data_IF_053827157635
#
_entry.id   IF_053827157635
#
_cell.length_a   1.000
_cell.length_b   1.000
_cell.length_c   1.000
_cell.angle_alpha   90.00
_cell.angle_beta   90.00
_cell.angle_gamma   90.00
#
_symmetry.space_group_name_H-M   'P 1'
#
loop_
_entity.id
_entity.type
_entity.pdbx_description
1 polymer ?
#
# COMPACT_ATOMS: atom_id res chain seq x y z
N UNK A 1 24.18 -5.39 -0.63
CA UNK A 1 23.84 -3.82 -0.74
C UNK A 1 24.41 -2.76 -2.03
N UNK A 2 24.14 -2.82 -2.90
CA UNK A 2 24.98 -1.80 -4.57
C UNK A 2 24.86 -0.41 -3.77
N UNK A 3 25.96 -0.02 -3.59
CA UNK A 3 26.62 0.88 -3.30
C UNK A 3 26.42 2.19 -4.26
N UNK A 4 26.30 3.03 -4.63
CA UNK A 4 26.61 3.88 -5.56
C UNK A 4 27.74 4.75 -5.39
N UNK A 5 28.77 4.39 -5.62
CA UNK A 5 29.94 4.66 -5.56
C UNK A 5 29.93 6.28 -6.41
N UNK A 6 30.08 7.59 -6.15
CA UNK A 6 30.63 8.26 -6.75
C UNK A 6 32.18 8.47 -6.08
N UNK A 7 32.92 8.33 -6.97
CA UNK A 7 34.41 8.39 -6.81
C UNK A 7 34.48 9.79 -7.31
N UNK A 8 34.77 10.71 -6.41
CA UNK A 8 35.60 11.64 -7.24
C UNK A 8 37.15 11.33 -6.81
N UNK A 9 37.67 10.89 -8.35
CA UNK A 9 38.96 11.03 -8.53
C UNK A 9 39.83 11.81 -8.30
N UNK A 10 40.85 12.12 -7.02
CA UNK A 10 41.89 13.36 -7.22
C UNK A 10 42.92 11.95 -8.19
N UNK A 11 43.27 12.85 -9.14
CA UNK A 11 44.63 12.39 -10.60
C UNK A 11 45.51 11.80 -9.37
N UNK A 12 46.57 10.61 -9.93
CA UNK A 12 47.29 10.07 -10.34
C UNK A 12 47.60 8.86 -11.07
N UNK A 13 48.07 8.56 -12.25
CA UNK A 13 48.54 7.65 -13.18
C UNK A 13 48.14 6.40 -13.34
N UNK A 14 47.48 6.24 -14.88
CA UNK A 14 47.49 4.77 -15.74
C UNK A 14 47.32 3.66 -15.42
N UNK A 15 46.35 3.23 -15.56
CA UNK A 15 47.01 2.10 -16.76
C UNK A 15 45.24 1.30 -16.93
N UNK A 16 45.18 0.66 -18.39
CA UNK A 16 44.25 -0.14 -18.79
C UNK A 16 43.21 -0.92 -18.23
N UNK A 17 41.95 -0.88 -18.29
CA UNK A 17 40.96 -2.12 -18.32
C UNK A 17 39.54 -1.44 -19.00
N UNK A 18 38.94 -1.49 -19.82
CA UNK A 18 37.35 -2.07 -20.21
C UNK A 18 36.44 -0.78 -20.00
N UNK A 19 35.63 -0.06 -20.75
CA UNK A 19 34.49 0.90 -20.76
C UNK A 19 33.17 0.26 -19.94
N UNK A 20 33.07 1.40 -18.59
CA UNK A 20 32.03 1.05 -17.87
C UNK A 20 30.27 1.00 -18.76
N UNK A 21 29.58 -0.04 -18.77
CA UNK A 21 28.47 -0.08 -19.31
C UNK A 21 27.25 0.95 -18.82
N UNK A 22 27.00 1.92 -19.26
CA UNK A 22 25.87 3.34 -18.67
C UNK A 22 25.01 2.41 -18.41
N UNK A 23 24.49 2.09 -17.07
CA UNK A 23 22.83 1.66 -16.85
C UNK A 23 21.82 2.98 -16.47
N UNK A 24 20.71 3.03 -17.15
CA UNK A 24 20.41 4.87 -16.79
C UNK A 24 19.50 4.60 -15.47
N UNK A 25 19.41 5.44 -15.05
CA UNK A 25 19.07 5.88 -13.67
C UNK A 25 17.40 5.79 -13.77
N UNK A 26 17.49 5.43 -12.27
CA UNK A 26 16.03 4.55 -11.41
C UNK A 26 14.81 5.89 -11.88
N UNK A 27 13.92 5.61 -11.74
CA UNK A 27 12.78 6.50 -12.83
C UNK A 27 11.97 7.65 -11.17
N UNK A 28 12.66 6.98 -10.13
CA UNK A 28 11.96 7.91 -9.14
C UNK A 28 13.00 8.97 -9.01
N UNK A 29 14.13 9.21 -9.13
CA UNK A 29 15.28 10.06 -9.43
C UNK A 29 14.93 11.39 -10.00
N UNK A 30 13.87 11.96 -11.12
CA UNK A 30 13.25 13.35 -11.47
C UNK A 30 11.64 13.06 -11.46
N UNK A 31 11.75 13.42 -10.57
CA UNK A 31 10.36 14.22 -10.34
C UNK A 31 9.65 14.59 -8.97
N UNK A 32 10.11 15.31 -8.22
CA UNK A 32 10.04 15.83 -6.66
C UNK A 32 10.80 17.29 -5.99
N UNK A 33 10.23 18.30 -7.51
CA UNK A 33 10.25 19.53 -6.54
C UNK A 33 9.98 20.00 -5.08
N UNK A 34 10.92 20.57 -4.44
CA UNK A 34 10.72 21.51 -3.38
C UNK A 34 9.88 21.26 -2.48
N UNK A 35 9.27 20.34 -1.98
CA UNK A 35 7.80 20.28 -0.46
C UNK A 35 8.46 19.82 0.64
N UNK A 36 9.82 19.03 1.05
CA UNK A 36 10.39 18.84 1.95
C UNK A 36 11.70 18.92 1.98
N UNK A 37 12.41 20.20 2.10
CA UNK A 37 13.41 20.76 2.19
C UNK A 37 13.82 21.36 3.69
N UNK A 38 12.82 20.75 4.73
CA UNK A 38 13.48 20.54 5.84
C UNK A 38 14.35 19.50 6.22
N UNK A 39 15.54 19.03 5.54
CA UNK A 39 16.13 18.06 6.05
C UNK A 39 16.67 18.43 8.02
N UNK A 40 16.10 17.46 8.26
CA UNK A 40 16.63 17.59 9.95
C UNK A 40 17.18 16.58 9.72
N UNK A 41 18.57 16.76 9.98
CA UNK A 41 19.82 16.38 10.10
C UNK A 41 20.44 15.74 11.28
N UNK A 42 19.28 14.34 12.09
CA UNK A 42 19.94 13.79 13.11
C UNK A 42 21.08 12.98 12.83
N UNK A 43 22.36 14.15 13.83
CA UNK A 43 23.40 13.37 13.73
C UNK A 43 23.32 11.48 14.71
N UNK A 44 24.10 10.44 14.33
CA UNK A 44 23.91 9.24 14.58
C UNK A 44 25.29 9.12 15.77
N UNK A 45 25.05 8.64 16.72
CA UNK A 45 26.18 8.15 17.77
C UNK A 45 27.15 7.02 16.86
N UNK A 46 28.35 6.99 17.12
CA UNK A 46 29.03 5.61 17.25
C UNK A 46 28.22 4.59 17.81
N UNK A 47 28.17 3.30 16.80
CA UNK A 47 28.30 2.59 17.20
C UNK A 47 26.23 2.11 17.09
N UNK A 48 25.85 3.25 16.24
CA UNK A 48 24.38 3.18 15.70
C UNK A 48 24.63 1.83 15.00
N UNK A 49 23.30 1.38 14.83
CA UNK A 49 22.77 0.33 13.79
C UNK A 49 22.33 1.10 12.93
N UNK A 50 22.23 0.92 11.45
CA UNK A 50 21.26 1.55 10.41
C UNK A 50 20.30 0.40 9.34
N UNK A 51 19.49 0.76 9.15
CA UNK A 51 18.96 -0.07 7.84
C UNK A 51 18.53 -0.97 8.56
N UNK A 52 17.98 -1.06 9.49
CA UNK A 52 16.99 -2.22 10.95
C UNK A 52 15.54 -2.59 10.31
N UNK A 53 15.03 -1.21 10.14
CA UNK A 53 13.82 -1.53 9.26
C UNK A 53 13.47 -2.04 8.22
N UNK A 54 14.66 -1.93 7.86
CA UNK A 54 15.05 -2.35 5.92
C UNK A 54 14.37 -3.75 5.70
N UNK A 55 14.88 -4.79 6.90
CA UNK A 55 14.96 -5.89 7.00
C UNK A 55 13.33 -6.14 7.16
N UNK A 56 12.33 -5.47 7.91
CA UNK A 56 11.43 -6.54 7.91
C UNK A 56 10.46 -5.81 6.91
N UNK A 57 10.43 -4.42 6.16
CA UNK A 57 9.87 -3.67 4.90
C UNK A 57 10.38 -4.78 3.79
N UNK A 58 11.17 -5.60 3.63
CA UNK A 58 12.16 -5.92 2.38
C UNK A 58 12.08 -5.01 1.03
N UNK A 59 12.41 -3.38 1.81
CA UNK A 59 12.89 -3.09 0.79
C UNK A 59 14.01 -1.87 1.76
N UNK A 60 14.55 -0.87 0.55
CA UNK A 60 15.41 0.05 1.08
C UNK A 60 14.17 1.26 2.03
N UNK A 61 14.76 1.25 3.17
CA UNK A 61 13.71 2.76 3.47
C UNK A 61 14.14 4.14 3.51
N UNK A 62 13.13 4.63 2.82
CA UNK A 62 13.60 5.86 2.11
C UNK A 62 14.36 7.29 3.20
N UNK A 63 15.39 6.54 4.02
CA UNK A 63 16.73 7.37 4.55
C UNK A 63 17.75 7.45 3.96
N UNK A 64 18.41 8.25 3.38
CA UNK A 64 19.41 8.18 3.03
C UNK A 64 20.61 9.03 4.32
N UNK A 65 21.87 8.10 4.53
CA UNK A 65 22.55 8.28 5.63
C UNK A 65 23.85 8.96 4.89
N UNK A 66 24.88 10.07 5.12
CA UNK A 66 25.56 10.69 4.72
C UNK A 66 26.77 10.28 5.65
N UNK A 67 28.29 10.24 5.74
CA UNK A 67 29.45 10.36 6.38
C UNK A 67 29.55 11.74 6.63
N UNK A 68 29.68 12.07 7.95
CA UNK A 68 30.36 13.53 8.17
C UNK A 68 31.62 13.54 7.78
N UNK A 69 32.29 12.48 8.43
CA UNK A 69 33.88 11.83 8.45
C UNK A 69 33.66 10.87 8.46
N UNK A 70 35.45 10.56 8.37
CA UNK A 70 35.56 8.75 8.33
C UNK A 70 35.25 7.94 8.77
N UNK A 71 34.36 7.18 8.50
CA UNK A 71 33.65 5.99 8.69
C UNK A 71 34.42 5.02 8.84
N UNK A 72 33.87 3.83 9.79
CA UNK A 72 33.99 2.40 9.43
C UNK A 72 32.99 2.04 10.05
N UNK A 73 32.20 1.08 8.73
CA UNK A 73 31.09 0.29 9.47
C UNK A 73 30.97 -1.23 9.15
N UNK A 74 30.63 -2.30 10.12
CA UNK A 74 30.06 -3.52 10.02
C UNK A 74 29.22 -3.98 9.02
N UNK A 75 28.75 -4.35 7.93
CA UNK A 75 27.57 -4.87 7.18
C UNK A 75 27.21 -6.07 7.21
N UNK A 76 26.26 -6.26 7.38
CA UNK A 76 25.29 -7.58 7.58
C UNK A 76 24.16 -8.16 5.83
N UNK A 77 24.44 -8.74 5.37
CA UNK A 77 23.64 -8.79 4.19
C UNK A 77 22.33 -9.18 4.49
N UNK A 78 20.94 -8.80 3.85
CA UNK A 78 19.64 -8.86 4.32
C UNK A 78 19.66 -10.72 4.49
N UNK A 79 20.10 -11.27 3.32
CA UNK A 79 20.04 -12.76 3.29
C UNK A 79 20.58 -13.45 4.76
N UNK A 80 21.42 -12.92 5.38
CA UNK A 80 22.37 -13.31 6.70
C UNK A 80 21.29 -13.01 7.69
N UNK A 81 21.00 -12.12 7.72
CA UNK A 81 19.65 -11.31 8.87
C UNK A 81 18.48 -12.01 8.75
N UNK A 82 17.87 -12.77 7.13
CA UNK A 82 16.67 -13.45 7.19
C UNK A 82 17.15 -14.70 7.38
N UNK A 83 18.26 -15.26 7.43
CA UNK A 83 18.37 -16.94 8.15
C UNK A 83 18.44 -16.66 9.81
N UNK A 84 19.06 -15.77 10.27
CA UNK A 84 18.94 -15.25 11.38
C UNK A 84 17.54 -15.56 12.30
N UNK A 85 16.92 -14.18 11.54
CA UNK A 85 15.19 -14.54 11.91
C UNK A 85 14.80 -15.73 12.08
N UNK A 86 14.99 -16.88 10.85
CA UNK A 86 14.23 -18.15 10.47
C UNK A 86 14.68 -18.94 12.07
N UNK A 87 16.37 -19.02 12.22
CA UNK A 87 16.43 -19.48 13.08
C UNK A 87 16.10 -19.63 14.81
N UNK A 88 15.86 -17.97 15.40
CA UNK A 88 15.34 -17.25 16.41
C UNK A 88 15.30 -16.28 16.21
N UNK A 89 13.36 -16.49 15.42
CA UNK A 89 12.68 -14.99 15.42
C UNK A 89 12.33 -14.16 16.14
N UNK A 90 12.10 -14.67 17.48
CA UNK A 90 11.64 -14.04 19.24
C UNK A 90 12.81 -13.36 19.31
N UNK A 91 13.72 -13.54 19.26
CA UNK A 91 15.29 -12.75 20.07
C UNK A 91 15.31 -11.83 18.91
N UNK A 92 15.80 -12.55 17.59
CA UNK A 92 16.16 -11.41 16.55
C UNK A 92 15.18 -10.34 16.28
N UNK A 93 13.92 -10.29 16.46
CA UNK A 93 12.97 -9.80 16.20
C UNK A 93 12.77 -8.71 17.39
N UNK A 94 12.80 -8.99 18.60
CA UNK A 94 12.45 -8.25 19.88
C UNK A 94 14.17 -7.50 19.69
N UNK A 95 15.32 -7.59 19.58
CA UNK A 95 16.79 -6.86 19.68
C UNK A 95 16.36 -5.76 18.31
N UNK A 96 15.79 -6.09 17.05
CA UNK A 96 15.76 -5.15 16.13
C UNK A 96 14.86 -3.94 16.09
N UNK A 97 13.64 -4.69 16.42
CA UNK A 97 12.64 -3.88 17.36
C UNK A 97 12.94 -2.97 18.25
N UNK A 98 13.69 -3.19 18.97
CA UNK A 98 14.52 -2.23 20.39
C UNK A 98 15.93 -0.98 19.76
N UNK A 99 16.14 -1.59 18.66
CA UNK A 99 17.39 -0.60 18.07
C UNK A 99 16.29 0.30 17.31
N UNK A 100 15.31 0.07 16.55
CA UNK A 100 14.38 0.88 15.70
C UNK A 100 14.10 1.80 16.64
N UNK A 101 13.09 1.34 17.57
CA UNK A 101 12.60 1.67 18.43
C UNK A 101 13.17 3.24 19.42
N UNK A 102 13.93 2.61 20.23
CA UNK A 102 15.45 3.88 20.40
C UNK A 102 15.69 4.71 19.37
N UNK A 103 15.24 4.83 18.42
CA UNK A 103 15.63 6.02 17.26
C UNK A 103 14.31 6.63 17.23
N UNK A 104 13.39 6.61 17.40
CA UNK A 104 12.08 7.28 17.40
C UNK A 104 11.78 7.72 18.25
N UNK A 105 10.82 9.17 17.70
CA UNK A 105 10.72 10.23 18.82
C UNK A 105 9.56 9.54 19.57
N UNK A 106 9.25 9.39 20.64
CA UNK A 106 8.28 9.10 22.17
C UNK A 106 7.21 9.91 21.57
N UNK A 107 6.81 10.82 20.69
CA UNK A 107 5.07 10.38 20.01
C UNK A 107 5.14 9.62 18.65
N UNK A 108 6.19 9.27 17.62
CA UNK A 108 6.09 8.11 17.10
C UNK A 108 5.25 6.94 17.92
N UNK A 109 5.79 6.60 18.84
CA UNK A 109 5.53 5.31 19.70
C UNK A 109 3.96 5.52 20.10
N UNK A 110 3.66 6.92 20.76
CA UNK A 110 2.20 7.23 21.03
C UNK A 110 1.46 6.56 20.07
N UNK A 111 1.40 7.43 18.43
CA UNK A 111 0.61 7.02 17.61
C UNK A 111 0.55 5.56 17.09
N UNK A 112 1.91 4.73 17.01
CA UNK A 112 1.47 3.27 16.60
C UNK A 112 0.77 2.74 17.74
N UNK A 113 0.85 3.59 18.97
CA UNK A 113 0.04 2.68 20.44
C UNK A 113 -1.50 2.71 19.91
N UNK A 114 -1.55 4.45 19.31
CA UNK A 114 -3.19 4.66 19.65
C UNK A 114 -3.64 3.66 17.67
N UNK A 115 -3.02 3.55 17.09
CA UNK A 115 -3.30 3.52 15.68
C UNK A 115 -3.45 1.62 15.51
N UNK A 116 -4.81 1.39 15.34
CA UNK A 116 -5.29 -0.05 14.90
C UNK A 116 -4.97 -0.20 13.56
N UNK A 117 -4.47 -1.40 13.14
CA UNK A 117 -4.44 -1.93 11.91
C UNK A 117 -5.90 -3.26 12.18
N UNK A 118 -6.43 -2.65 10.69
CA UNK A 118 -7.90 -3.82 10.14
C UNK A 118 -7.69 -4.09 9.10
N UNK A 119 -8.15 -5.47 8.96
CA UNK A 119 -8.39 -6.06 7.80
C UNK A 119 -9.49 -6.09 7.44
N UNK A 120 -10.30 -5.71 6.33
CA UNK A 120 -11.42 -5.49 5.53
C UNK A 120 -11.71 -6.59 4.21
N UNK A 121 -12.51 -7.59 4.46
CA UNK A 121 -12.67 -8.51 3.12
C UNK A 121 -13.65 -7.60 2.17
N UNK A 122 -12.93 -7.89 0.63
CA UNK A 122 -14.03 -7.72 -0.18
C UNK A 122 -15.51 -7.76 -0.46
N UNK A 123 -16.29 -6.76 -0.50
CA UNK A 123 -17.82 -6.72 -0.14
C UNK A 123 -18.20 -6.51 0.94
N UNK A 124 -17.26 -6.26 2.32
CA UNK A 124 -18.06 -5.85 3.63
C UNK A 124 -17.56 -4.28 3.49
N UNK A 125 -18.25 -4.08 4.43
CA UNK A 125 -18.91 -2.63 4.83
C UNK A 125 -17.50 -2.34 5.85
N UNK A 126 -16.87 -1.04 5.84
CA UNK A 126 -16.05 -0.35 6.87
C UNK A 126 -16.60 0.31 8.08
N UNK A 127 -17.60 1.37 7.73
CA UNK A 127 -19.05 1.66 8.13
C UNK A 127 -19.73 2.23 7.32
N UNK A 128 -21.06 2.45 8.06
CA UNK A 128 -22.21 2.74 7.05
C UNK A 128 -22.30 4.38 7.86
N UNK A 129 -23.30 5.34 7.08
CA UNK A 129 -23.72 6.29 7.48
C UNK A 129 -24.68 6.24 8.69
N UNK A 130 -24.41 7.10 9.56
CA UNK A 130 -25.17 6.88 10.85
C UNK A 130 -24.46 6.18 12.08
N UNK A 131 -23.91 5.83 11.43
CA UNK A 131 -22.84 4.58 12.48
C UNK A 131 -22.23 5.49 13.42
N UNK A 132 -21.48 4.99 14.39
CA UNK A 132 -21.06 6.21 15.82
C UNK A 132 -19.82 6.46 15.28
N UNK A 133 -19.24 7.52 15.45
CA UNK A 133 -17.47 7.68 15.02
C UNK A 133 -17.11 7.04 15.73
N UNK A 134 -16.19 6.11 14.89
CA UNK A 134 -15.10 6.00 16.00
C UNK A 134 -13.60 6.33 15.69
N UNK A 135 -13.29 7.18 14.80
CA UNK A 135 -12.38 7.80 14.01
C UNK A 135 -12.00 7.72 12.68
N UNK A 136 -10.70 8.05 12.15
CA UNK A 136 -10.73 7.95 11.13
C UNK A 136 -10.01 7.25 9.97
N UNK A 137 -9.88 7.22 8.81
CA UNK A 137 -9.11 5.66 8.32
C UNK A 137 -8.05 5.96 7.31
N UNK A 138 -6.86 5.45 7.11
CA UNK A 138 -5.71 5.48 6.06
C UNK A 138 -6.22 4.27 5.77
N UNK A 139 -6.33 4.31 4.16
CA UNK A 139 -6.29 3.19 2.92
C UNK A 139 -4.35 2.32 3.57
N UNK A 140 -4.02 1.60 3.48
CA UNK A 140 -2.38 0.87 3.89
C UNK A 140 -2.55 0.31 2.56
N UNK A 141 -3.33 -0.53 2.12
CA UNK A 141 -3.42 -1.43 0.92
C UNK A 141 -4.86 -1.77 0.77
N UNK A 142 -4.97 -2.17 -0.75
CA UNK A 142 -6.29 -2.32 -1.20
C UNK A 142 -7.30 -1.47 -2.23
N UNK A 143 -8.34 -1.22 -1.56
CA UNK A 143 -9.45 -0.43 -2.25
C UNK A 143 -10.95 0.06 -2.15
N UNK A 144 -10.90 0.80 -1.67
CA UNK A 144 -12.56 1.33 -0.97
C UNK A 144 -13.35 1.95 -1.53
N UNK A 145 -15.08 2.09 -1.62
CA UNK A 145 -15.33 2.32 -2.67
C UNK A 145 -16.57 3.52 -1.66
N UNK A 146 -16.57 4.46 -1.75
CA UNK A 146 -17.74 5.09 -1.26
C UNK A 146 -19.07 5.11 -1.67
N UNK A 147 -20.27 4.98 -1.10
CA UNK A 147 -21.34 4.76 -1.76
C UNK A 147 -22.71 5.82 -1.05
N UNK A 148 -22.99 5.90 -1.61
CA UNK A 148 -24.47 7.36 -1.87
C UNK A 148 -25.68 6.20 -1.44
N UNK A 149 -26.01 6.11 -0.03
CA UNK A 149 -27.00 5.73 0.58
C UNK A 149 -28.35 6.38 -0.16
N UNK A 150 -29.52 5.52 -1.00
CA UNK A 150 -30.32 6.22 -1.54
C UNK A 150 -31.78 6.46 -0.31
N UNK A 151 -31.70 8.08 -0.29
CA UNK A 151 -32.95 8.31 0.30
C UNK A 151 -34.07 7.74 0.30
N UNK A 152 -33.90 7.15 1.99
CA UNK A 152 -34.95 6.65 2.56
C UNK A 152 -36.28 7.27 2.84
N UNK A 153 -37.46 7.18 2.17
CA UNK A 153 -38.65 7.91 2.85
C UNK A 153 -38.70 8.00 3.88
N UNK A 154 -39.52 8.86 4.99
CA UNK A 154 -40.19 8.64 6.64
C UNK A 154 -40.72 7.36 6.96
N UNK A 155 -41.02 6.75 5.76
CA UNK A 155 -41.73 5.20 5.60
C UNK A 155 -40.67 3.90 5.51
N UNK A 156 -39.57 4.34 5.66
CA UNK A 156 -38.42 2.92 4.80
C UNK A 156 -38.58 2.34 4.31
N UNK A 157 -38.91 3.26 3.07
CA UNK A 157 -38.86 2.62 1.86
C UNK A 157 -37.85 3.27 0.92
N UNK A 158 -37.13 3.29 -0.27
CA UNK A 158 -36.17 3.43 -0.76
C UNK A 158 -36.78 4.65 -2.11
N UNK A 159 -36.75 6.08 -2.20
CA UNK A 159 -37.45 6.91 -2.91
C UNK A 159 -37.50 6.53 -4.02
N UNK A 160 -36.70 5.65 -4.86
CA UNK A 160 -36.56 5.38 -5.98
C UNK A 160 -37.19 3.55 -6.17
N UNK A 161 -37.97 2.90 -5.46
CA UNK A 161 -38.32 1.89 -5.47
C UNK A 161 -39.67 2.03 -6.77
N UNK A 162 -38.89 1.63 -7.85
CA UNK A 162 -39.94 0.89 -8.93
C UNK A 162 -41.32 0.26 -8.63
N UNK A 163 -42.12 0.58 -8.71
CA UNK A 163 -43.60 0.00 -8.37
C UNK A 163 -43.61 -1.76 -8.90
N UNK A 164 -43.65 -2.25 -7.93
CA UNK A 164 -43.29 -3.99 -8.44
C UNK A 164 -41.99 -4.62 -7.86
N UNK A 165 -40.82 -4.29 -7.87
CA UNK A 165 -39.65 -5.53 -8.12
C UNK A 165 -39.51 -4.78 -7.04
N UNK A 166 -38.97 -5.69 -5.67
CA UNK A 166 -38.24 -6.02 -4.44
C UNK A 166 -37.00 -5.65 -4.55
N UNK A 167 -36.54 -5.26 -5.64
CA UNK A 167 -34.95 -4.74 -6.03
C UNK A 167 -34.64 -3.50 -5.33
N UNK A 168 -33.97 -3.55 -4.46
CA UNK A 168 -32.86 -2.50 -3.61
C UNK A 168 -32.29 -1.17 -4.70
N UNK A 169 -32.91 0.02 -5.02
CA UNK A 169 -32.35 1.05 -5.78
C UNK A 169 -30.89 0.62 -6.15
N UNK A 170 -29.88 0.48 -7.31
CA UNK A 170 -28.18 0.45 -7.57
C UNK A 170 -27.61 1.54 -6.28
N UNK A 171 -26.48 1.01 -5.63
CA UNK A 171 -26.06 1.98 -5.18
C UNK A 171 -25.43 2.42 -5.81
N UNK A 172 -25.04 4.29 -5.56
CA UNK A 172 -24.19 4.55 -6.55
C UNK A 172 -22.98 4.92 -6.15
N UNK A 173 -21.88 4.92 -6.77
CA UNK A 173 -20.28 4.98 -6.12
C UNK A 173 -20.08 6.33 -6.39
N UNK A 174 -19.99 6.85 -5.33
CA UNK A 174 -19.63 8.14 -5.46
C UNK A 174 -17.95 8.49 -5.40
N UNK A 175 -17.12 7.70 -4.99
CA UNK A 175 -15.84 7.88 -5.11
C UNK A 175 -15.25 6.61 -4.95
N UNK A 176 -13.66 6.64 -5.24
CA UNK A 176 -13.39 5.10 -4.56
C UNK A 176 -11.78 5.68 -4.26
N UNK A 177 -11.21 5.09 -3.05
CA UNK A 177 -10.35 5.52 -2.29
C UNK A 177 -9.27 4.26 -2.75
N UNK A 178 -7.85 4.50 -3.09
CA UNK A 178 -6.59 4.01 -3.30
C UNK A 178 -5.77 4.08 -1.67
N UNK A 179 -4.38 3.30 -1.56
CA UNK A 179 -3.66 3.19 -0.75
C UNK A 179 -2.86 5.06 -0.25
N UNK A 180 -2.66 5.21 0.66
CA UNK A 180 -2.84 6.95 0.79
C UNK A 180 -4.11 7.53 1.01
N UNK A 181 -5.36 7.27 0.49
CA UNK A 181 -6.62 7.66 0.65
C UNK A 181 -6.86 7.51 2.14
N UNK A 182 -7.90 8.67 2.66
CA UNK A 182 -8.31 9.20 4.02
C UNK A 182 -10.40 8.81 3.78
N UNK A 183 -10.53 8.20 4.82
CA UNK A 183 -12.03 8.22 5.10
C UNK A 183 -12.55 8.22 6.21
N UNK A 184 -13.60 9.12 6.85
CA UNK A 184 -13.89 9.62 7.78
C UNK A 184 -13.29 10.80 8.31
N UNK A 185 -12.52 11.32 7.72
CA UNK A 185 -11.46 12.52 8.37
C UNK A 185 -12.47 13.48 8.59
N UNK A 186 -13.27 13.50 7.69
CA UNK A 186 -14.34 15.02 7.97
C UNK A 186 -14.77 14.98 8.81
N UNK A 187 -15.69 13.58 9.24
CA UNK A 187 -16.62 13.96 10.23
C UNK A 187 -15.31 13.74 11.64
N UNK A 188 -14.49 12.93 11.70
CA UNK A 188 -13.74 13.11 12.68
C UNK A 188 -12.89 14.53 13.32
N UNK A 189 -12.96 15.59 12.05
CA UNK A 189 -12.42 16.73 12.12
C UNK A 189 -13.53 17.69 12.82
N UNK A 190 -14.53 17.27 12.25
CA UNK A 190 -15.52 18.09 12.63
C UNK A 190 -16.68 17.65 14.51
N UNK A 191 -15.67 16.78 14.83
CA UNK A 191 -16.09 15.98 16.24
C UNK A 191 -17.79 15.29 15.91
N UNK A 192 -18.07 14.89 14.49
CA UNK A 192 -18.82 14.39 14.80
C UNK A 192 -19.55 13.23 15.40
N UNK A 193 -20.73 12.90 15.66
CA UNK A 193 -21.27 11.93 16.67
C UNK A 193 -21.35 10.61 15.69
N UNK A 194 -21.45 10.65 14.28
CA UNK A 194 -21.58 9.70 13.60
C UNK A 194 -21.28 9.82 11.92
N UNK A 195 -20.73 8.28 11.10
CA UNK A 195 -20.49 9.08 10.30
C UNK A 195 -21.30 9.58 9.08
N UNK A 196 -20.92 10.56 7.90
CA UNK A 196 -21.78 10.74 7.23
C UNK A 196 -21.83 10.37 6.09
N UNK A 197 -20.82 9.02 5.30
CA UNK A 197 -20.69 8.38 4.03
C UNK A 197 -21.20 6.89 4.48
N UNK A 198 -21.37 6.12 3.65
CA UNK A 198 -21.16 4.79 3.46
C UNK A 198 -20.05 4.32 2.33
N UNK A 199 -19.05 3.56 3.80
CA UNK A 199 -17.78 3.14 2.95
C UNK A 199 -17.52 1.69 2.73
N UNK A 200 -17.53 1.20 1.67
CA UNK A 200 -17.03 -0.53 1.48
C UNK A 200 -15.58 -0.64 0.97
N UNK A 201 -15.56 -2.08 1.03
CA UNK A 201 -14.17 -2.71 0.84
C UNK A 201 -14.67 -2.96 -1.10
N UNK A 202 -14.02 -2.80 -1.70
CA UNK A 202 -14.08 -3.35 -3.13
C UNK A 202 -13.32 -4.87 -3.36
N UNK A 203 -12.54 -5.31 -2.80
CA UNK A 203 -11.35 -6.08 -2.34
C UNK A 203 -10.61 -5.92 -1.03
N UNK A 204 -9.99 -7.33 -0.63
CA UNK A 204 -9.71 -7.29 0.43
C UNK A 204 -8.66 -5.97 0.35
N UNK A 205 -9.14 -5.27 1.87
CA UNK A 205 -8.61 -3.54 1.59
C UNK A 205 -7.60 -3.96 3.59
N UNK A 206 -6.52 -3.32 3.40
CA UNK A 206 -5.83 -2.65 5.21
C UNK A 206 -5.99 -1.32 4.99
N UNK A 207 -6.58 -1.38 6.62
CA UNK A 207 -7.08 -0.17 7.01
C UNK A 207 -6.04 0.33 7.92
N UNK A 208 -5.56 1.55 8.52
CA UNK A 208 -5.21 1.62 9.86
C UNK A 208 -5.94 2.76 10.09
N UNK A 209 -6.63 2.47 11.51
CA UNK A 209 -7.67 3.32 12.06
C UNK A 209 -7.33 4.39 13.36
N UNK A 210 -7.42 5.45 13.16
CA UNK A 210 -6.89 6.49 13.98
C UNK A 210 -7.46 7.44 14.73
N UNK A 211 -7.84 7.24 15.90
CA UNK A 211 -8.83 7.25 16.93
C UNK A 211 -8.90 8.82 17.05
N UNK A 212 -10.03 9.43 17.56
CA UNK A 212 -10.14 10.59 17.25
C UNK A 212 -9.37 11.80 18.31
N UNK A 213 -9.15 11.14 19.52
CA UNK A 213 -8.15 11.71 20.61
C UNK A 213 -6.60 11.94 20.19
N UNK A 214 -6.25 10.77 19.29
CA UNK A 214 -5.03 11.06 18.40
C UNK A 214 -4.82 12.49 17.86
N UNK A 215 -6.16 12.64 16.83
CA UNK A 215 -5.96 14.04 15.91
C UNK A 215 -5.99 15.16 17.45
N UNK A 216 -6.61 15.00 18.49
CA UNK A 216 -6.79 15.71 19.82
C UNK A 216 -5.17 16.02 19.72
N UNK A 217 -4.43 14.98 20.30
CA UNK A 217 -3.32 14.82 20.78
C UNK A 217 -2.19 16.00 19.77
N UNK A 218 -2.29 15.60 18.23
CA UNK A 218 -1.56 16.30 17.25
C UNK A 218 -2.43 17.40 17.08
N UNK A 219 -3.28 18.35 17.39
CA UNK A 219 -3.41 19.60 17.40
C UNK A 219 -3.09 19.97 18.79
N UNK A 220 -3.04 19.35 19.82
CA UNK A 220 -2.21 20.11 21.08
C UNK A 220 -0.62 19.92 20.89
N UNK A 221 0.11 18.87 20.36
CA UNK A 221 1.22 19.21 19.95
C UNK A 221 2.04 19.56 18.86
N UNK A 222 1.47 19.78 17.94
CA UNK A 222 1.97 20.05 16.66
C UNK A 222 0.75 20.98 15.53
N UNK A 223 0.20 22.55 16.29
CA UNK A 223 -0.60 22.97 15.97
C UNK A 223 -0.50 23.35 14.43
N UNK A 224 0.76 23.14 13.92
CA UNK A 224 1.00 23.75 12.26
C UNK A 224 0.35 22.58 11.73
N UNK A 225 0.60 21.46 11.53
CA UNK A 225 0.35 20.05 11.45
C UNK A 225 -1.31 19.77 11.20
N UNK A 226 -1.56 20.09 12.08
CA UNK A 226 -3.23 20.16 12.32
C UNK A 226 -3.97 20.84 11.23
N UNK A 227 -3.23 22.22 11.01
CA UNK A 227 -3.64 22.94 10.07
C UNK A 227 -3.49 23.10 8.60
N UNK A 228 -2.04 22.23 8.98
CA UNK A 228 -1.94 21.76 6.98
C UNK A 228 -3.11 20.88 6.52
N UNK A 229 -3.64 19.52 7.54
CA UNK A 229 -3.93 18.48 7.30
C UNK A 229 -5.49 18.96 6.91
N UNK A 230 -6.17 19.56 8.11
CA UNK A 230 -7.71 20.61 7.91
C UNK A 230 -7.52 20.77 6.26
N UNK A 231 -6.70 21.75 6.02
CA UNK A 231 -6.77 22.34 4.74
C UNK A 231 -6.65 21.40 3.53
N UNK A 232 -5.92 20.80 3.62
CA UNK A 232 -5.60 19.95 2.56
C UNK A 232 -7.12 18.54 2.46
N UNK A 233 -7.21 18.23 3.88
CA UNK A 233 -8.83 17.71 3.73
C UNK A 233 -9.80 18.39 2.54
N UNK A 234 -10.01 19.77 3.34
CA UNK A 234 -10.83 20.91 3.22
C UNK A 234 -10.99 20.73 1.24
N UNK A 235 -9.50 21.06 0.80
CA UNK A 235 -9.15 20.98 -0.46
C UNK A 235 -9.91 20.26 -0.99
N UNK A 236 -9.81 18.58 -0.90
CA UNK A 236 -10.42 17.16 -0.93
C UNK A 236 -11.42 17.02 -0.87
N UNK A 237 -12.04 17.83 -0.30
CA UNK A 237 -13.52 17.52 -0.07
C UNK A 237 -14.41 19.04 -0.98
N UNK A 238 -13.37 19.95 -1.55
CA UNK A 238 -14.14 20.77 -2.65
C UNK A 238 -14.41 20.50 -3.72
N UNK A 239 -13.19 20.04 -4.18
CA UNK A 239 -13.10 19.01 -5.62
C UNK A 239 -14.58 18.77 -5.68
N UNK A 240 -15.54 18.80 -6.65
CA UNK A 240 -16.39 17.69 -7.07
C UNK A 240 -15.44 16.84 -7.49
N UNK A 241 -15.40 15.99 -6.93
CA UNK A 241 -14.77 14.51 -7.04
C UNK A 241 -15.13 13.43 -8.42
N UNK A 242 -14.65 14.28 -9.97
CA UNK A 242 -15.36 13.94 -10.81
C UNK A 242 -15.41 12.61 -11.48
N UNK A 243 -15.64 12.26 -12.48
CA UNK A 243 -15.38 10.64 -13.23
C UNK A 243 -14.18 10.14 -12.85
N UNK A 244 -13.55 9.17 -12.07
CA UNK A 244 -12.62 8.51 -11.95
C UNK A 244 -11.57 8.62 -13.10
N UNK A 245 -10.88 9.90 -13.16
CA UNK A 245 -10.18 9.94 -14.93
C UNK A 245 -8.93 10.47 -14.29
N UNK A 246 -7.45 9.30 -14.13
CA UNK A 246 -6.32 9.72 -14.37
C UNK A 246 -4.91 8.35 -14.64
N UNK A 247 -6.03 7.80 -13.80
CA UNK A 247 -4.84 6.52 -13.66
C UNK A 247 -5.73 5.35 -13.39
N UNK A 248 -6.13 4.55 -14.51
CA UNK A 248 -6.92 3.65 -13.93
C UNK A 248 -6.33 1.95 -14.19
N UNK A 249 -5.18 2.33 -13.15
CA UNK A 249 -4.13 1.09 -12.82
C UNK A 249 -5.76 -0.32 -12.85
N UNK A 250 -5.41 -1.15 -13.24
CA UNK A 250 -6.58 -2.10 -13.42
C UNK A 250 -5.67 -3.67 -13.35
N UNK A 251 -6.37 -4.03 -12.19
CA UNK A 251 -6.08 -5.42 -12.01
C UNK A 251 -6.80 -6.43 -13.23
N UNK A 252 -6.87 -7.41 -13.60
CA UNK A 252 -7.62 -8.25 -14.61
C UNK A 252 -7.15 -9.49 -14.15
N UNK A 253 -8.82 -10.56 -13.68
CA UNK A 253 -8.17 -11.56 -13.50
C UNK A 253 -9.10 -12.46 -14.49
N UNK A 254 -8.28 -13.48 -14.80
CA UNK A 254 -8.77 -14.11 -15.97
C UNK A 254 -9.11 -15.48 -15.37
N UNK A 255 -9.95 -16.07 -15.21
CA UNK A 255 -10.94 -17.29 -15.06
C UNK A 255 -11.33 -18.32 -16.30
N UNK A 256 -10.23 -19.39 -16.66
CA UNK A 256 -10.86 -20.29 -17.68
C UNK A 256 -12.37 -20.77 -17.57
N UNK A 257 -12.91 -20.64 -18.32
CA UNK A 257 -14.66 -21.26 -18.24
C UNK A 257 -14.23 -23.00 -18.09
N UNK A 258 -13.22 -23.36 -18.80
CA UNK A 258 -13.14 -24.55 -18.69
C UNK A 258 -11.68 -25.49 -18.57
N UNK A 259 -11.46 -26.68 -18.46
CA UNK A 259 -10.21 -27.25 -18.17
C UNK A 259 -9.74 -27.11 -20.12
N UNK A 260 -10.79 -27.31 -20.81
CA UNK A 260 -10.26 -27.45 -22.22
C UNK A 260 -9.67 -26.04 -23.11
N UNK A 261 -9.82 -24.81 -22.23
CA UNK A 261 -9.76 -23.34 -22.60
C UNK A 261 -8.35 -23.47 -21.87
N UNK A 262 -7.14 -23.50 -23.07
CA UNK A 262 -6.12 -23.11 -22.21
C UNK A 262 -6.10 -21.34 -21.80
N UNK A 263 -6.38 -21.01 -20.31
CA UNK A 263 -6.22 -19.79 -20.02
C UNK A 263 -4.83 -19.24 -20.41
N UNK A 264 -3.66 -20.25 -20.17
CA UNK A 264 -2.12 -19.18 -20.09
C UNK A 264 -1.67 -18.42 -21.51
N UNK A 265 -2.62 -18.75 -22.94
CA UNK A 265 -3.09 -18.74 -24.17
C UNK A 265 -3.39 -17.16 -24.59
N UNK A 266 -4.51 -17.26 -23.73
CA UNK A 266 -5.04 -15.85 -23.52
C UNK A 266 -4.64 -14.66 -22.30
N UNK A 267 -3.93 -15.05 -21.74
CA UNK A 267 -2.78 -14.40 -20.45
C UNK A 267 -2.23 -14.01 -21.30
N UNK A 268 -1.19 -14.66 -22.13
CA UNK A 268 0.26 -14.12 -22.45
C UNK A 268 -0.31 -13.24 -24.09
N UNK A 269 -1.06 -13.21 -24.75
CA UNK A 269 -1.39 -12.62 -25.59
C UNK A 269 -2.00 -11.68 -24.92
N UNK A 270 -2.86 -11.54 -24.19
CA UNK A 270 -3.30 -9.78 -23.04
C UNK A 270 -2.48 -9.60 -22.98
N UNK A 271 -1.32 -9.72 -22.24
CA UNK A 271 -0.52 -9.51 -21.69
C UNK A 271 0.51 -8.49 -22.76
N UNK A 272 0.97 -9.37 -24.17
CA UNK A 272 1.53 -8.47 -25.40
C UNK A 272 0.73 -7.39 -25.89
N UNK A 273 -0.55 -7.45 -25.79
CA UNK A 273 -1.18 -6.19 -26.25
C UNK A 273 -1.43 -5.28 -25.45
N UNK A 274 -1.34 -5.41 -24.04
CA UNK A 274 -1.83 -4.43 -22.70
C UNK A 274 0.44 -3.79 -22.58
N UNK A 275 1.04 -4.28 -22.29
CA UNK A 275 2.26 -4.23 -22.73
C UNK A 275 2.56 -2.74 -23.41
N UNK A 276 2.11 -3.19 -24.66
CA UNK A 276 2.16 -1.64 -25.76
C UNK A 276 1.57 -0.74 -24.92
N UNK A 277 0.76 -0.59 -23.95
CA UNK A 277 -0.19 0.41 -23.28
C UNK A 277 0.45 0.92 -22.06
N UNK A 278 1.40 0.22 -21.64
CA UNK A 278 1.77 0.03 -20.27
C UNK A 278 2.26 -0.84 -19.92
N UNK A 279 3.09 -0.68 -18.79
CA UNK A 279 3.70 -1.55 -17.94
C UNK A 279 3.17 -3.18 -17.64
N UNK A 280 2.83 -3.96 -17.58
CA UNK A 280 1.85 -4.61 -17.42
C UNK A 280 2.78 -6.02 -16.98
N UNK A 281 2.01 -6.97 -15.63
CA UNK A 281 2.56 -7.98 -15.42
C UNK A 281 1.37 -8.93 -15.23
N UNK A 282 2.28 -9.97 -15.54
CA UNK A 282 1.33 -10.96 -15.43
C UNK A 282 1.71 -12.50 -14.44
N UNK A 283 0.93 -12.35 -13.15
CA UNK A 283 1.18 -13.40 -12.28
C UNK A 283 0.19 -14.73 -12.14
N UNK A 284 0.87 -15.32 -11.78
CA UNK A 284 0.31 -16.91 -12.10
C UNK A 284 0.97 -17.37 -10.92
N UNK A 285 -0.09 -18.98 -10.43
CA UNK A 285 0.69 -19.35 -9.25
C UNK A 285 1.54 -20.12 -9.16
N UNK A 286 2.47 -20.64 -10.40
CA UNK A 286 3.67 -21.43 -10.63
C UNK A 286 4.85 -20.36 -10.84
N UNK A 287 3.99 -19.27 -11.54
CA UNK A 287 5.32 -18.18 -11.77
C UNK A 287 5.86 -17.58 -10.77
N UNK A 288 4.70 -17.43 -9.93
CA UNK A 288 4.77 -16.15 -8.44
C UNK A 288 5.63 -17.14 -7.67
N UNK A 289 5.22 -18.07 -7.49
CA UNK A 289 6.56 -19.82 -7.01
C UNK A 289 7.61 -19.63 -7.16
N UNK A 290 8.08 -19.42 -8.69
CA UNK A 290 9.68 -19.65 -9.48
C UNK A 290 10.29 -18.69 -9.22
N UNK A 291 9.92 -17.68 -9.32
CA UNK A 291 10.76 -15.96 -9.25
C UNK A 291 11.52 -15.86 -7.36
N UNK A 292 11.66 -16.86 -6.84
CA UNK A 292 12.22 -16.74 -5.44
C UNK A 292 11.64 -15.36 -4.70
N UNK A 293 10.63 -14.79 -5.11
CA UNK A 293 10.01 -13.77 -4.06
C UNK A 293 9.25 -14.03 -2.69
N UNK A 294 9.03 -15.30 -2.97
CA UNK A 294 8.19 -15.80 -2.10
C UNK A 294 9.16 -17.41 -1.59
N UNK A 295 9.47 -17.22 -0.51
CA UNK A 295 10.43 -18.70 -0.11
C UNK A 295 9.65 -19.72 0.31
N UNK A 296 9.61 -20.93 -0.04
CA UNK A 296 8.92 -22.09 0.14
C UNK A 296 8.48 -22.43 1.71
N UNK A 297 9.12 -21.52 2.83
CA UNK A 297 8.48 -21.61 3.83
C UNK A 297 7.59 -20.65 4.05
N UNK A 298 6.91 -20.16 3.10
CA UNK A 298 5.34 -19.09 3.20
C UNK A 298 4.82 -19.90 2.71
N UNK A 299 4.55 -21.24 2.60
CA UNK A 299 3.38 -22.22 2.61
C UNK A 299 2.26 -22.46 3.89
N UNK A 300 2.87 -21.87 4.65
CA UNK A 300 1.91 -22.28 5.99
C UNK A 300 1.81 -21.25 6.84
N UNK A 301 1.92 -19.91 6.52
CA UNK A 301 1.13 -18.20 7.23
C UNK A 301 1.16 -17.22 6.47
N UNK A 302 -0.06 -17.18 5.92
CA UNK A 302 -0.57 -15.57 6.01
C UNK A 302 -0.82 -15.60 4.35
N UNK A 303 -2.00 -16.06 4.08
CA UNK A 303 -2.70 -15.33 2.70
C UNK A 303 -2.90 -13.61 2.51
N UNK A 304 -2.60 -13.20 3.57
CA UNK A 304 -2.59 -11.51 3.91
C UNK A 304 -1.66 -11.12 3.38
N UNK A 305 -0.58 -11.87 3.54
CA UNK A 305 1.04 -11.38 3.16
C UNK A 305 1.16 -11.46 1.43
N UNK A 306 0.48 -12.64 1.04
CA UNK A 306 0.58 -12.14 -0.65
C UNK A 306 -0.12 -11.41 -0.99
N UNK A 307 -1.73 -11.37 -0.80
CA UNK A 307 -2.25 -10.21 -0.89
C UNK A 307 -1.60 -8.63 -0.92
N UNK A 308 -0.88 -8.69 0.51
CA UNK A 308 0.06 -7.47 0.42
C UNK A 308 1.10 -7.16 -0.52
N UNK A 309 2.07 -8.08 -1.12
CA UNK A 309 2.68 -8.03 -2.63
C UNK A 309 1.85 -7.82 -3.57
N UNK A 310 0.93 -8.52 -3.51
CA UNK A 310 -0.12 -8.08 -4.93
C UNK A 310 -0.41 -6.71 -5.23
N UNK A 311 -1.06 -6.39 -3.86
CA UNK A 311 -1.45 -4.70 -3.86
C UNK A 311 -0.40 -4.30 -4.43
N UNK A 312 1.14 -4.22 -3.87
CA UNK A 312 2.43 -3.52 -4.61
C UNK A 312 2.54 -3.55 -5.81
N UNK A 313 2.38 -4.59 -6.11
CA UNK A 313 2.52 -4.97 -7.92
C UNK A 313 1.56 -4.49 -8.51
N UNK A 314 0.28 -4.36 -8.02
CA UNK A 314 -0.28 -3.10 -8.69
C UNK A 314 -0.19 -1.85 -8.34
N UNK A 315 -0.10 -1.33 -7.45
CA UNK A 315 0.54 0.27 -7.15
C UNK A 315 1.53 0.44 -8.71
N UNK A 316 2.78 -0.57 -8.66
CA UNK A 316 3.78 -0.17 -9.57
C UNK A 316 3.05 -0.17 -11.27
N UNK A 317 2.06 -1.09 -11.62
CA UNK A 317 1.81 -1.43 -13.09
C UNK A 317 0.60 -0.65 -13.41
N UNK A 318 0.88 -0.10 -14.59
CA UNK A 318 -0.84 -0.18 -15.19
C UNK A 318 -1.44 -1.02 -15.60
N UNK A 319 -1.37 -1.93 -15.58
CA UNK A 319 -2.24 -3.55 -16.25
C UNK A 319 -1.37 -4.83 -15.11
N UNK A 320 -2.60 -5.08 -14.42
CA UNK A 320 -1.77 -6.92 -13.70
C UNK A 320 -2.62 -7.26 -14.15
N UNK A 321 -2.66 -8.83 -14.62
CA UNK A 321 -3.02 -10.06 -14.84
C UNK A 321 -3.00 -11.30 -13.75
N UNK A 322 -4.24 -11.15 -13.36
CA UNK A 322 -3.83 -12.89 -12.50
C UNK A 322 -4.67 -13.48 -13.26
N UNK A 323 -3.89 -14.74 -13.38
CA UNK A 323 -4.06 -16.55 -14.06
C UNK A 323 -4.85 -17.16 -13.24
N UNK A 324 -5.88 -16.86 -12.95
CA UNK A 324 -6.35 -18.03 -12.34
C UNK A 324 -6.63 -19.33 -12.90
N UNK A 325 -7.00 -20.80 -12.00
CA UNK A 325 -6.70 -22.03 -12.19
C UNK A 325 -8.22 -22.10 -12.20
N UNK A 326 -8.74 -23.30 -13.53
CA UNK A 326 -9.62 -23.65 -13.73
C UNK A 326 -10.40 -24.27 -12.50
N UNK A 327 -9.41 -24.67 -11.52
CA UNK A 327 -10.25 -25.22 -10.35
C UNK A 327 -10.58 -24.30 -9.25
N UNK A 328 -11.25 -24.10 -8.41
CA UNK A 328 -11.53 -23.28 -7.10
C UNK A 328 -10.72 -23.54 -6.08
N UNK A 329 -9.15 -23.12 -6.73
CA UNK A 329 -8.12 -23.21 -5.43
C UNK A 329 -8.33 -21.68 -4.52
N UNK A 330 -7.26 -21.80 -3.26
CA UNK A 330 -7.21 -20.63 -2.89
C UNK A 330 -6.95 -19.35 -3.96
N UNK A 331 -5.83 -20.13 -4.64
CA UNK A 331 -5.70 -19.16 -5.95
C UNK A 331 -6.26 -18.31 -6.51
N UNK A 332 -7.54 -19.08 -6.97
CA UNK A 332 -8.65 -18.91 -7.97
C UNK A 332 -9.41 -17.87 -6.90
N UNK A 333 -9.83 -18.18 -5.52
CA UNK A 333 -10.22 -17.22 -4.92
C UNK A 333 -10.10 -15.75 -4.56
N UNK A 334 -8.24 -15.97 -4.36
CA UNK A 334 -7.57 -14.77 -4.48
C UNK A 334 -7.57 -13.70 -5.24
N UNK A 335 -7.48 -14.34 -7.00
CA UNK A 335 -7.57 -13.51 -8.23
C UNK A 335 -8.85 -12.72 -8.38
N UNK A 336 -10.14 -13.79 -7.72
CA UNK A 336 -11.21 -12.90 -8.09
C UNK A 336 -11.65 -11.91 -7.11
N UNK A 337 -11.07 -12.11 -5.54
CA UNK A 337 -11.47 -11.19 -4.44
C UNK A 337 -10.31 -10.04 -4.67
N UNK A 338 -9.51 -9.76 -5.36
CA UNK A 338 -8.22 -8.99 -5.67
C UNK A 338 -8.65 -8.11 -7.79
N UNK A 339 -9.43 -8.93 -8.50
CA UNK A 339 -9.47 -8.79 -9.69
C UNK A 339 -10.31 -7.24 -9.97
N UNK A 340 -9.84 -6.76 -10.49
CA UNK A 340 -11.19 -4.94 -10.40
C UNK A 340 -11.92 -5.70 -11.51
N UNK A 341 -11.63 -6.54 -12.65
CA UNK A 341 -12.06 -6.58 -13.61
C UNK A 341 -12.41 -8.04 -13.73
N UNK A 342 -13.13 -9.03 -14.09
CA UNK A 342 -13.35 -10.82 -14.10
C UNK A 342 -13.63 -11.04 -15.59
N UNK A 343 -12.22 -11.31 -16.27
CA UNK A 343 -12.77 -12.12 -17.06
C UNK A 343 -12.79 -13.66 -17.58
N UNK A 344 -14.11 -14.20 -18.10
CA UNK A 344 -14.49 -15.45 -17.88
C UNK A 344 -14.37 -16.06 -19.17
#
# INVERSE_FOLDING_TARGET
LHAEFVQEASNTDATAGTPPVRIPPSPWTRQSGSIWSTQSTHRLPHGSVIGELSVFIDHPFPIAYRCESRCRFAALPCESVQRLLDLQLGRCCSRILQFAAGKLRSWVHRVDAAADWMHIEGGRCLYKKGDRMTGFFVVLSGRLVVLEEPALTSTGSPVHARHGSGERPPRRICDVLQRGGLCGELDCLYDAPEFSETVRASRDTEVCRMPPSLLKLVAAEFPSAILHFSAKVSQAGRSPRGPPSASRRTSIAILPADETVCGSQVCRQLHGALSRCGKTVLVSADGYLSEGRLDQSLRTMDAHRVARVLTEQEERCRWLIYEAEPAVTDWTRLCLRQGGLVLV
#
